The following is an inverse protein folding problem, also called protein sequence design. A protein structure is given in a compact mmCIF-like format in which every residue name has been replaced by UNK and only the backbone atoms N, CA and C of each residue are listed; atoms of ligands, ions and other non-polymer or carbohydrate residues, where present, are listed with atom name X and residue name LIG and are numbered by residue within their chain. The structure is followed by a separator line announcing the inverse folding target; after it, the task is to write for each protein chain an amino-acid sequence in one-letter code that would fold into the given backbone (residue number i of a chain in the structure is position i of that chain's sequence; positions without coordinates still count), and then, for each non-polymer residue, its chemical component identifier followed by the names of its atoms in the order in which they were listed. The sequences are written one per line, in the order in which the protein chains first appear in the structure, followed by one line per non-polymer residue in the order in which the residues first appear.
data_IF_381363093291
#
_entry.id   IF_381363093291
#
_cell.length_a   1.000
_cell.length_b   1.000
_cell.length_c   1.000
_cell.angle_alpha   90.00
_cell.angle_beta   90.00
_cell.angle_gamma   90.00
#
_symmetry.space_group_name_H-M   'P 1'
#
loop_
_entity.id
_entity.type
_entity.pdbx_description
1 polymer ?
#
# COMPACT_ATOMS: atom_id res chain seq x y z
N UNK A 1 -7.73 -10.21 5.80
CA UNK A 1 -6.32 -9.80 6.19
C UNK A 1 -6.01 -8.22 7.60
N UNK A 2 -6.99 -7.54 6.88
CA UNK A 2 -6.33 -6.14 7.33
C UNK A 2 -7.25 -6.08 8.66
N UNK A 3 -7.72 -6.61 9.31
CA UNK A 3 -8.03 -7.04 10.80
C UNK A 3 -7.31 -7.11 11.59
N UNK A 4 -6.59 -8.66 11.40
CA UNK A 4 -5.52 -9.58 12.29
C UNK A 4 -4.48 -8.77 11.95
N UNK A 5 -4.04 -8.07 10.71
CA UNK A 5 -2.69 -7.11 10.74
C UNK A 5 -2.92 -5.67 11.51
N UNK A 6 -4.04 -4.95 11.66
CA UNK A 6 -4.14 -3.77 12.39
C UNK A 6 -3.75 -4.37 13.81
N UNK A 7 -4.59 -5.19 14.52
CA UNK A 7 -3.96 -6.13 15.59
C UNK A 7 -2.99 -6.15 16.04
N UNK A 8 -2.15 -7.29 14.95
CA UNK A 8 -0.43 -6.69 15.46
C UNK A 8 0.25 -5.68 15.11
N UNK A 9 -0.20 -5.33 14.33
CA UNK A 9 0.67 -3.49 14.14
C UNK A 9 0.34 -3.06 15.49
N UNK A 10 -1.19 -2.94 15.69
CA UNK A 10 -1.45 -2.23 17.66
C UNK A 10 -0.48 -2.62 18.79
N UNK A 11 0.01 -4.14 18.02
CA UNK A 11 1.18 -4.68 19.58
C UNK A 11 2.44 -3.90 19.45
N UNK A 12 2.95 -3.02 18.12
CA UNK A 12 4.19 -2.65 18.12
C UNK A 12 5.12 -3.34 17.43
N UNK A 13 4.11 -4.28 16.50
CA UNK A 13 4.84 -4.79 15.61
C UNK A 13 4.99 -4.40 14.20
N UNK A 14 6.08 -4.31 13.43
CA UNK A 14 6.15 -4.48 11.79
C UNK A 14 5.77 -5.88 11.36
N UNK A 15 4.88 -5.35 10.24
CA UNK A 15 4.13 -6.31 9.79
C UNK A 15 4.76 -6.57 8.18
N UNK A 16 5.24 -7.49 7.86
CA UNK A 16 5.23 -8.23 6.18
C UNK A 16 3.60 -8.78 6.14
N UNK A 17 3.03 -8.53 5.53
CA UNK A 17 1.57 -9.48 4.83
C UNK A 17 1.96 -9.98 3.36
N UNK A 18 1.99 -11.34 3.31
CA UNK A 18 1.96 -11.72 1.88
C UNK A 18 0.05 -12.62 1.71
N UNK A 19 -0.47 -12.45 0.55
CA UNK A 19 -1.46 -13.40 0.23
C UNK A 19 -0.65 -15.16 0.42
N UNK A 20 -1.59 -15.61 0.40
CA UNK A 20 -1.16 -17.54 0.30
C UNK A 20 -0.77 -18.10 -0.87
N UNK A 21 -1.09 -17.12 -1.70
CA UNK A 21 0.16 -18.04 -2.98
C UNK A 21 1.11 -17.16 -3.36
N UNK A 22 1.72 -16.23 -2.58
CA UNK A 22 3.00 -15.75 -2.96
C UNK A 22 4.22 -16.87 -2.33
N UNK A 23 4.95 -16.98 -2.88
CA UNK A 23 6.45 -17.44 -2.63
C UNK A 23 7.24 -16.89 -2.45
N UNK A 24 8.18 -16.58 -1.48
CA UNK A 24 9.27 -15.92 -1.32
C UNK A 24 11.16 -16.65 -1.93
N UNK A 25 11.97 -16.04 -2.84
CA UNK A 25 12.78 -16.53 -3.18
C UNK A 25 13.85 -16.04 -2.35
N UNK A 26 13.90 -15.18 -1.13
CA UNK A 26 14.62 -14.68 -0.31
C UNK A 26 14.05 -14.20 0.95
N UNK A 27 14.51 -13.79 2.24
CA UNK A 27 14.12 -13.07 3.15
C UNK A 27 14.05 -11.66 2.56
N UNK A 28 12.65 -11.25 2.80
CA UNK A 28 12.24 -9.75 2.67
C UNK A 28 12.27 -8.74 3.80
N UNK A 29 12.69 -9.49 4.89
CA UNK A 29 13.56 -8.44 6.27
C UNK A 29 14.15 -7.26 5.67
N UNK A 30 15.55 -7.90 4.98
CA UNK A 30 16.48 -6.74 4.69
C UNK A 30 16.20 -5.98 3.58
N UNK A 31 15.18 -6.19 2.67
CA UNK A 31 14.55 -5.04 2.16
C UNK A 31 13.90 -3.74 2.44
N UNK A 32 12.84 -4.44 3.74
CA UNK A 32 12.32 -3.36 4.57
C UNK A 32 12.74 -2.66 5.79
N UNK A 33 13.81 -3.63 6.38
CA UNK A 33 14.26 -2.91 7.44
C UNK A 33 15.60 -2.29 7.63
N UNK A 34 16.35 -2.47 6.64
CA UNK A 34 18.00 -1.92 6.49
C UNK A 34 18.06 -1.16 4.90
N UNK A 35 16.93 -1.67 3.55
CA UNK A 35 17.27 -0.99 2.67
C UNK A 35 16.27 0.45 2.62
N UNK A 36 14.93 0.60 3.15
CA UNK A 36 13.87 1.65 2.72
C UNK A 36 13.28 1.96 4.61
N UNK A 37 14.15 2.56 5.64
CA UNK A 37 13.53 2.94 7.10
C UNK A 37 12.82 3.94 6.95
N UNK A 38 12.22 4.65 5.91
CA UNK A 38 11.37 6.04 6.05
C UNK A 38 10.17 5.60 5.85
N UNK A 39 9.65 4.98 4.88
CA UNK A 39 7.93 4.70 4.81
C UNK A 39 7.34 4.15 5.78
N UNK A 40 6.05 4.43 6.50
CA UNK A 40 5.40 3.85 7.13
C UNK A 40 4.71 2.82 6.06
N UNK A 41 4.56 2.66 4.88
CA UNK A 41 3.93 1.46 4.23
C UNK A 41 4.21 1.10 3.38
N UNK A 42 4.79 0.06 2.65
CA UNK A 42 5.14 -0.11 1.04
C UNK A 42 4.06 -1.08 0.66
N UNK A 43 4.60 -1.06 -0.63
CA UNK A 43 3.10 -1.79 -1.53
C UNK A 43 3.85 -2.23 -3.12
N UNK A 44 3.47 -3.13 -3.22
CA UNK A 44 3.69 -3.38 -5.02
C UNK A 44 2.91 -2.87 -5.66
N UNK A 45 3.39 -2.60 -6.91
CA UNK A 45 2.41 -2.06 -7.99
C UNK A 45 2.09 -3.00 -9.28
N UNK A 46 0.53 -2.77 -9.53
CA UNK A 46 -0.23 -3.34 -10.47
C UNK A 46 -0.55 -2.31 -11.05
N UNK A 47 -0.89 -2.73 -12.69
CA UNK A 47 0.53 -3.08 -13.55
C UNK A 47 1.78 -2.98 -13.80
N UNK A 48 3.02 -3.24 -13.48
CA UNK A 48 4.12 -2.94 -14.91
C UNK A 48 4.03 -3.70 -15.80
N UNK A 49 3.60 -3.11 -16.63
CA UNK A 49 3.77 -3.55 -18.05
C UNK A 49 5.39 -3.41 -18.60
N UNK A 50 5.93 -4.40 -18.78
CA UNK A 50 7.57 -3.77 -19.09
C UNK A 50 7.20 -3.72 -20.61
N UNK A 51 5.93 -3.43 -21.07
CA UNK A 51 5.73 -2.98 -22.59
C UNK A 51 5.96 -1.27 -22.32
N UNK A 52 6.77 -1.25 -22.88
CA UNK A 52 7.51 0.21 -23.69
C UNK A 52 7.37 0.26 -24.65
N UNK A 53 7.08 1.41 -25.75
CA UNK A 53 7.09 1.52 -26.42
C UNK A 53 8.54 1.15 -27.09
N UNK A 54 8.66 1.16 -28.89
CA UNK A 54 10.34 1.25 -29.01
C UNK A 54 10.97 2.49 -28.95
N UNK A 55 11.65 3.22 -28.09
CA UNK A 55 11.56 4.16 -27.88
C UNK A 55 11.18 5.09 -26.82
N UNK A 56 10.04 4.38 -26.40
CA UNK A 56 10.24 5.05 -24.95
C UNK A 56 11.05 4.73 -23.50
N UNK A 57 11.28 6.25 -22.81
CA UNK A 57 12.28 6.50 -21.94
C UNK A 57 11.67 6.55 -20.53
N UNK A 58 10.16 6.39 -20.70
CA UNK A 58 9.79 6.42 -19.26
C UNK A 58 9.68 5.07 -19.33
N UNK A 59 9.62 4.82 -17.39
CA UNK A 59 10.01 3.48 -17.14
C UNK A 59 8.40 3.69 -16.40
N UNK A 60 7.57 4.50 -16.52
CA UNK A 60 6.38 4.17 -15.54
C UNK A 60 4.87 5.39 -16.43
N UNK A 61 4.75 4.51 -17.28
CA UNK A 61 3.59 5.85 -18.19
C UNK A 61 2.60 5.54 -17.39
N UNK A 62 1.44 6.80 -16.75
CA UNK A 62 0.77 6.00 -16.36
C UNK A 62 -0.10 5.79 -14.96
N UNK A 63 1.01 5.59 -14.57
CA UNK A 63 1.32 5.18 -12.44
C UNK A 63 1.08 6.26 -11.79
N UNK A 64 -0.35 6.23 -10.63
CA UNK A 64 -0.51 7.24 -9.92
C UNK A 64 -0.21 6.50 -8.39
N UNK A 65 -0.24 7.24 -7.13
CA UNK A 65 -0.42 6.60 -6.49
C UNK A 65 -1.90 6.34 -5.40
N UNK A 66 -2.53 6.83 -6.45
CA UNK A 66 -3.97 6.11 -6.17
C UNK A 66 -4.63 4.80 -6.71
N UNK A 67 -3.97 4.30 -7.59
CA UNK A 67 -3.99 3.69 -8.70
C UNK A 67 -3.14 2.53 -8.53
N UNK A 68 -3.46 1.21 -9.14
CA UNK A 68 -2.14 0.16 -9.25
C UNK A 68 -1.12 0.05 -8.39
N UNK A 69 -1.74 -0.08 -7.40
CA UNK A 69 -1.41 -0.88 -5.99
C UNK A 69 -1.57 -2.71 -5.67
N UNK A 70 -0.73 -3.31 -5.49
CA UNK A 70 -1.35 -5.21 -5.14
C UNK A 70 -1.15 -5.14 -3.87
N UNK A 71 -2.10 -5.51 -3.13
CA UNK A 71 -2.45 -5.52 -1.44
C UNK A 71 -1.97 -6.85 -1.47
N UNK A 72 -1.41 -7.86 -2.35
CA UNK A 72 -1.31 -9.45 -1.92
C UNK A 72 0.36 -9.37 -1.52
N UNK A 73 0.91 -8.13 -1.57
CA UNK A 73 2.38 -8.06 -0.76
C UNK A 73 2.47 -6.46 -0.26
N UNK A 74 2.98 -6.34 0.89
CA UNK A 74 2.66 -5.10 1.32
C UNK A 74 3.83 -5.17 2.92
N UNK A 75 4.72 -4.24 3.38
CA UNK A 75 5.07 -3.42 4.45
C UNK A 75 4.09 -2.70 5.23
N UNK A 76 4.06 -2.81 6.96
CA UNK A 76 3.17 -1.83 7.19
C UNK A 76 4.29 -1.86 8.76
N UNK A 77 5.00 -0.49 8.77
CA UNK A 77 5.52 0.01 10.16
C UNK A 77 4.65 0.24 11.33
N UNK A 78 5.21 -0.72 12.88
CA UNK A 78 4.63 -0.05 13.54
C UNK A 78 5.31 1.73 13.83
N UNK A 79 4.57 2.01 13.78
CA UNK A 79 4.44 3.80 13.55
C UNK A 79 3.29 4.38 13.65
N UNK A 80 3.14 5.88 14.37
CA UNK A 80 2.31 6.63 14.31
C UNK A 80 0.86 6.88 13.17
N UNK A 81 2.19 6.65 11.84
CA UNK A 81 1.53 6.93 10.15
C UNK A 81 0.90 5.30 10.22
N UNK A 82 1.67 4.47 10.06
CA UNK A 82 1.27 3.20 9.98
C UNK A 82 0.40 2.85 10.61
N UNK A 83 -0.25 2.75 11.86
CA UNK A 83 -1.22 2.49 12.42
C UNK A 83 -2.52 3.16 12.56
N UNK A 84 -2.18 4.99 11.96
CA UNK A 84 -3.34 5.41 11.33
C UNK A 84 -3.91 5.30 10.10
N UNK A 85 -2.96 4.76 9.01
CA UNK A 85 -3.09 4.12 7.70
C UNK A 85 -4.13 2.55 7.99
N UNK A 86 -3.59 1.99 8.64
CA UNK A 86 -4.35 0.44 8.97
C UNK A 86 -5.60 0.81 9.89
N UNK A 87 -5.80 1.35 10.12
CA UNK A 87 -6.99 1.95 11.10
C UNK A 87 -8.11 2.64 10.51
N UNK A 88 -7.85 3.76 9.50
CA UNK A 88 -8.26 3.90 8.41
C UNK A 88 -8.87 2.85 7.35
N UNK A 89 -8.15 2.26 7.12
CA UNK A 89 -8.19 0.94 5.77
C UNK A 89 -9.20 0.01 6.68
N UNK A 90 -8.77 -0.76 7.56
CA UNK A 90 -10.13 -0.88 8.38
C UNK A 90 -11.67 -0.44 8.62
N UNK A 91 -11.53 0.69 8.99
CA UNK A 91 -12.73 1.18 8.56
C UNK A 91 -13.36 1.73 7.47
N UNK A 92 -12.80 1.52 6.13
CA UNK A 92 -13.32 1.20 4.78
C UNK A 92 -14.09 0.22 5.02
N UNK A 93 -13.65 -1.08 5.54
CA UNK A 93 -14.29 -2.21 5.34
C UNK A 93 -16.13 -1.75 6.19
N UNK A 94 -16.35 -0.84 6.90
CA UNK A 94 -17.69 -1.28 7.23
C UNK A 94 -18.58 0.03 6.16
N UNK A 95 -17.75 0.84 5.46
CA UNK A 95 -18.53 1.59 4.45
C UNK A 95 -18.15 0.81 3.44
N UNK A 96 -17.89 0.17 2.42
CA UNK A 96 -17.95 -0.79 1.38
C UNK A 96 -18.70 -2.10 1.54
N UNK A 97 -19.83 -2.84 2.45
CA UNK A 97 -20.21 -4.18 3.05
C UNK A 97 -19.95 -5.31 2.42
N UNK A 98 -20.37 -4.90 1.01
CA UNK A 98 -20.29 -6.04 0.07
C UNK A 98 -20.61 -5.64 -1.91
N UNK A 99 -19.47 -5.65 -1.81
CA UNK A 99 -18.67 -5.48 -3.89
C UNK A 99 -17.51 -4.99 -3.83
N UNK A 100 -17.05 -4.65 -2.52
CA UNK A 100 -15.19 -4.47 -2.64
C UNK A 100 -14.17 -5.08 -2.41
N UNK A 101 -13.11 -5.75 -2.58
CA UNK A 101 -11.95 -5.70 -2.41
C UNK A 101 -11.14 -4.64 -1.48
N UNK A 102 -10.24 -5.23 -0.27
CA UNK A 102 -10.07 -4.24 0.66
C UNK A 102 -8.92 -3.21 -0.33
N UNK A 103 -8.31 -3.76 -1.62
CA UNK A 103 -7.21 -3.20 -2.44
C UNK A 103 -8.55 -1.72 -2.74
N UNK A 104 -9.36 -1.89 -3.21
CA UNK A 104 -10.40 -1.03 -3.91
C UNK A 104 -10.51 -0.17 -2.70
N UNK A 105 -10.95 -0.33 -1.74
CA UNK A 105 -11.21 0.80 -0.20
C UNK A 105 -9.81 1.67 -0.59
N UNK A 106 -8.97 0.77 -0.11
CA UNK A 106 -7.72 1.95 -0.07
C UNK A 106 -7.00 2.61 -1.07
N UNK A 107 -7.45 2.60 -2.44
CA UNK A 107 -7.38 3.16 -3.44
C UNK A 107 -7.79 4.17 -3.23
N UNK A 108 -9.10 4.09 -3.20
CA UNK A 108 -9.95 5.14 -3.13
C UNK A 108 -9.85 6.56 -2.36
N UNK A 109 -9.70 5.72 -0.89
CA UNK A 109 -8.57 6.50 0.19
C UNK A 109 -7.51 7.36 -0.21
N UNK A 110 -6.39 6.80 -0.47
CA UNK A 110 -4.97 7.37 -1.63
C UNK A 110 -5.56 8.39 -2.44
N UNK A 111 -5.99 7.94 -3.35
CA UNK A 111 -6.03 8.86 -4.66
C UNK A 111 -6.91 10.34 -3.86
N UNK A 112 -7.59 9.89 -3.30
CA UNK A 112 -8.37 11.30 -2.62
C UNK A 112 -7.34 12.31 -1.90
N UNK A 113 -6.44 11.81 -0.98
CA UNK A 113 -5.05 12.11 -0.39
C UNK A 113 -4.41 12.85 -1.84
N UNK A 114 -4.19 11.86 -2.43
CA UNK A 114 -2.97 12.75 -3.66
C UNK A 114 -4.12 13.99 -4.18
N UNK A 115 -4.96 14.13 -4.54
CA UNK A 115 -5.72 15.11 -5.08
C UNK A 115 -5.41 15.95 -4.11
N UNK A 116 -6.22 15.95 -2.95
CA UNK A 116 -5.58 17.12 -2.07
C UNK A 116 -4.25 17.77 -2.11
N UNK A 117 -2.95 17.22 -1.64
CA UNK A 117 -1.74 17.54 -1.52
C UNK A 117 -1.35 18.36 -2.79
N UNK A 118 -2.09 18.25 -4.26
CA UNK A 118 -1.93 18.35 -5.65
C UNK A 118 -2.04 20.14 -5.46
N UNK A 119 -3.09 20.40 -4.92
CA UNK A 119 -3.36 22.12 -5.33
C UNK A 119 -3.38 22.62 -4.15
N UNK A 120 -2.17 22.36 -3.23
CA UNK A 120 -1.13 23.91 -2.45
C UNK A 120 -2.30 23.93 -1.18
N UNK A 121 -2.98 23.01 -0.90
CA UNK A 121 -3.84 22.74 0.31
C UNK A 121 -3.08 21.74 1.41
N UNK A 122 -2.93 22.24 2.70
CA UNK A 122 -2.85 21.47 3.86
C UNK A 122 -3.17 20.21 3.32
N UNK A 123 -2.48 18.79 3.58
CA UNK A 123 -3.13 17.87 3.31
C UNK A 123 -3.86 17.23 4.48
N UNK A 124 -5.01 17.03 3.98
CA UNK A 124 -6.29 16.69 5.17
C UNK A 124 -5.90 15.26 5.64
#
# INVERSE_FOLDING_TARGET
KVAIVRSVNHLGFNVVHSDIDVVWFRDPLDFFTQQHTVPDYMVSMDPITTQNDLGDTGLEKGISVGHYMNTGVYFLRASPGGSALIDKWHSLRAQYIRQYHDQDGLYQYLAKQVACCHYGYPCC
#
